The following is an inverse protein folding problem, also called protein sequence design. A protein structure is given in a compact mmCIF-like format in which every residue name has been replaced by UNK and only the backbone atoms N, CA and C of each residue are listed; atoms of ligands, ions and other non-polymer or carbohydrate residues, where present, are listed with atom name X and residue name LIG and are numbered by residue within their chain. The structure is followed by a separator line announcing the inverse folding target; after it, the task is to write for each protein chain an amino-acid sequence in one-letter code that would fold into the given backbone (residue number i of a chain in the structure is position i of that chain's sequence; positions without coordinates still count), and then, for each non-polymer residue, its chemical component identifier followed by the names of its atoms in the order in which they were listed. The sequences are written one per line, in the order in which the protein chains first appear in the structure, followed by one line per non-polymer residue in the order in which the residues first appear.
data_IF_314249323770
#
_entry.id   IF_314249323770
#
_cell.length_a   1.000
_cell.length_b   1.000
_cell.length_c   1.000
_cell.angle_alpha   90.00
_cell.angle_beta   90.00
_cell.angle_gamma   90.00
#
_symmetry.space_group_name_H-M   'P 1'
#
loop_
_entity.id
_entity.type
_entity.pdbx_description
1 polymer ?
#
# COMPACT_ATOMS: atom_id res chain seq x y z
N UNK A 1 -5.04 -31.86 62.65
CA UNK A 1 -3.74 -31.19 61.37
C UNK A 1 -4.08 -30.18 60.18
N UNK A 2 -4.46 -28.88 60.83
CA UNK A 2 -4.86 -28.05 59.67
C UNK A 2 -3.53 -27.67 58.81
N UNK A 3 -3.72 -28.19 57.56
CA UNK A 3 -2.19 -27.80 56.34
C UNK A 3 -2.57 -26.54 56.19
N UNK A 4 -1.67 -25.85 56.25
CA UNK A 4 -2.28 -24.63 55.65
C UNK A 4 -0.97 -24.44 54.35
N UNK A 5 -1.47 -24.37 52.99
CA UNK A 5 -1.00 -24.14 51.74
C UNK A 5 -0.98 -22.55 51.78
N UNK A 6 0.57 -21.99 51.46
CA UNK A 6 0.36 -20.40 50.89
C UNK A 6 1.24 -20.60 49.40
N UNK A 7 0.39 -20.46 48.14
CA UNK A 7 0.79 -19.81 47.49
C UNK A 7 1.27 -19.07 47.27
N UNK A 8 2.86 -18.95 46.92
CA UNK A 8 3.75 -18.10 46.75
C UNK A 8 3.43 -17.43 45.17
N UNK A 9 2.60 -16.22 45.07
CA UNK A 9 2.68 -15.28 43.63
C UNK A 9 4.25 -14.74 43.49
N UNK A 10 4.45 -15.74 42.18
CA UNK A 10 5.80 -15.40 41.69
C UNK A 10 5.54 -13.86 40.95
N UNK A 11 5.96 -12.76 41.34
CA UNK A 11 6.15 -11.59 40.93
C UNK A 11 6.83 -11.59 39.77
N UNK A 12 6.11 -11.27 38.43
CA UNK A 12 6.14 -11.48 37.35
C UNK A 12 7.22 -10.20 37.13
N UNK A 13 8.66 -10.00 37.12
CA UNK A 13 9.28 -8.83 36.77
C UNK A 13 9.04 -8.45 35.17
N UNK A 14 7.99 -7.39 34.81
CA UNK A 14 7.83 -6.67 33.65
C UNK A 14 8.99 -6.08 33.58
N UNK A 15 9.95 -6.80 32.65
CA UNK A 15 11.01 -6.45 31.96
C UNK A 15 10.83 -5.37 31.28
N UNK A 16 11.33 -4.24 31.49
CA UNK A 16 11.55 -2.74 31.13
C UNK A 16 12.07 -2.80 29.20
N UNK A 17 10.46 -2.59 29.01
CA UNK A 17 11.20 -2.44 26.69
C UNK A 17 11.45 -1.66 26.97
N UNK A 18 12.68 -1.29 25.91
CA UNK A 18 13.93 -0.80 25.41
C UNK A 18 13.30 -0.59 23.67
N UNK A 19 13.05 0.50 23.69
CA UNK A 19 12.86 0.87 22.63
C UNK A 19 14.21 1.25 21.79
N UNK A 20 13.85 0.18 20.90
CA UNK A 20 14.81 0.29 19.70
C UNK A 20 14.72 1.02 18.52
N UNK A 21 15.64 1.68 17.71
CA UNK A 21 15.93 2.59 16.62
C UNK A 21 16.09 1.60 15.52
N UNK A 22 15.10 2.19 14.47
CA UNK A 22 15.21 1.00 13.42
C UNK A 22 15.64 1.77 12.04
N UNK A 23 16.46 1.83 11.45
CA UNK A 23 17.18 2.80 10.16
C UNK A 23 16.62 1.54 9.02
N UNK A 24 15.91 2.26 7.94
CA UNK A 24 16.31 1.61 6.55
C UNK A 24 16.54 3.25 5.68
N UNK A 25 17.81 2.67 5.39
CA UNK A 25 18.80 3.53 4.59
C UNK A 25 19.77 2.98 3.46
N UNK A 26 18.88 3.27 2.14
CA UNK A 26 19.54 2.64 0.75
C UNK A 26 19.59 4.03 -0.16
N UNK A 27 20.97 4.64 -0.15
CA UNK A 27 21.22 5.41 -1.55
C UNK A 27 22.01 4.85 -2.31
N UNK A 28 21.36 5.81 -3.20
CA UNK A 28 21.42 4.83 -5.00
C UNK A 28 22.07 5.97 -5.51
N UNK A 29 22.49 5.14 -7.07
CA UNK A 29 23.16 5.66 -8.00
C UNK A 29 22.72 6.92 -8.95
N UNK A 30 21.14 6.83 -8.32
CA UNK A 30 19.88 7.31 -9.15
C UNK A 30 20.11 8.91 -8.56
N UNK A 31 19.91 10.26 -9.52
CA UNK A 31 20.24 11.64 -9.42
C UNK A 31 18.91 12.15 -9.08
N UNK A 32 18.37 12.18 -7.50
CA UNK A 32 17.14 12.71 -6.95
C UNK A 32 17.51 12.44 -5.72
N UNK A 33 16.30 13.39 -4.95
CA UNK A 33 16.26 13.26 -3.35
C UNK A 33 16.44 11.87 -2.82
N UNK A 34 17.31 11.50 -2.22
CA UNK A 34 17.66 10.47 -1.25
C UNK A 34 16.28 10.47 0.06
N UNK A 35 16.21 9.10 0.17
CA UNK A 35 15.31 8.73 1.32
C UNK A 35 15.61 7.95 2.20
N UNK A 36 15.35 8.39 3.66
CA UNK A 36 16.06 7.67 5.03
C UNK A 36 14.89 7.48 5.50
N UNK A 37 14.13 6.14 6.03
CA UNK A 37 13.10 6.18 6.93
C UNK A 37 13.94 5.25 8.26
N UNK A 38 13.41 6.63 9.55
CA UNK A 38 13.50 5.97 10.88
C UNK A 38 12.11 5.70 12.08
N UNK A 39 12.51 4.59 12.03
CA UNK A 39 11.53 4.27 13.07
C UNK A 39 11.69 3.46 14.78
N UNK A 40 10.78 3.25 15.43
CA UNK A 40 11.09 2.89 17.08
C UNK A 40 10.28 1.22 16.81
N UNK A 41 10.83 0.14 17.30
CA UNK A 41 10.54 -0.58 17.78
C UNK A 41 9.10 -0.26 18.78
N UNK A 42 7.98 -1.38 18.65
CA UNK A 42 6.86 -1.18 19.29
C UNK A 42 6.10 -2.59 19.75
N UNK A 43 5.51 -2.70 21.15
CA UNK A 43 4.81 -3.90 21.38
C UNK A 43 3.34 -4.26 20.41
N UNK A 44 3.62 -5.47 20.53
CA UNK A 44 2.30 -5.63 19.17
C UNK A 44 0.92 -4.85 19.48
N UNK A 45 0.56 -4.41 20.66
CA UNK A 45 -0.39 -4.44 21.02
C UNK A 45 -0.36 -2.91 20.82
N UNK A 46 0.45 -1.71 20.73
CA UNK A 46 0.83 -0.46 20.45
C UNK A 46 1.15 0.10 18.83
N UNK A 47 1.07 1.67 19.07
CA UNK A 47 0.75 1.50 17.34
C UNK A 47 2.06 1.93 17.15
N UNK A 48 2.47 1.76 16.00
CA UNK A 48 3.71 1.92 15.47
C UNK A 48 3.95 3.24 16.04
N UNK A 49 6.05 3.55 16.23
CA UNK A 49 6.39 4.95 16.85
C UNK A 49 7.31 5.28 15.21
N UNK A 50 7.45 6.43 15.30
CA UNK A 50 8.07 7.01 13.98
C UNK A 50 8.96 8.17 14.72
N UNK A 51 10.46 7.65 13.99
CA UNK A 51 11.56 8.42 15.13
C UNK A 51 11.52 9.94 14.35
N UNK A 52 10.81 11.11 14.73
CA UNK A 52 10.82 12.30 14.52
C UNK A 52 12.25 13.46 15.85
N UNK A 53 12.26 14.52 14.31
CA UNK A 53 12.58 15.69 14.89
C UNK A 53 14.76 14.87 15.04
N UNK A 54 14.45 13.87 14.12
CA UNK A 54 16.58 13.63 14.26
C UNK A 54 17.25 14.55 12.70
N UNK A 55 18.54 14.93 13.28
CA UNK A 55 19.15 15.18 12.50
C UNK A 55 20.04 14.23 11.67
N UNK A 56 19.68 13.77 10.42
CA UNK A 56 20.18 12.63 9.52
C UNK A 56 21.44 13.38 8.46
N UNK A 57 22.49 12.87 8.49
CA UNK A 57 23.34 13.38 7.68
C UNK A 57 24.59 12.13 6.96
N UNK A 58 24.09 11.96 5.66
CA UNK A 58 25.05 10.93 4.84
C UNK A 58 26.43 11.79 4.77
N UNK A 59 27.54 11.20 4.93
CA UNK A 59 28.97 11.84 4.64
C UNK A 59 29.66 11.36 3.92
N UNK A 60 30.44 11.20 2.84
CA UNK A 60 31.47 11.13 1.84
C UNK A 60 33.13 10.83 2.47
N UNK A 61 33.48 10.61 1.54
CA UNK A 61 34.95 10.37 1.76
C UNK A 61 35.97 11.67 1.65
N UNK A 62 35.15 12.13 0.37
CA UNK A 62 35.75 13.34 -0.03
C UNK A 62 35.16 14.52 1.01
N UNK A 63 34.25 14.11 2.15
CA UNK A 63 33.83 15.23 3.17
C UNK A 63 32.81 16.36 2.94
N UNK A 64 32.04 15.88 1.18
CA UNK A 64 30.86 16.32 1.55
C UNK A 64 29.77 15.55 2.01
N UNK A 65 28.88 16.26 2.43
CA UNK A 65 27.93 16.41 3.42
C UNK A 65 26.16 16.62 2.72
N UNK A 66 25.48 15.90 3.30
CA UNK A 66 24.31 15.68 2.86
C UNK A 66 22.86 15.46 3.77
N UNK A 67 22.89 16.52 3.79
CA UNK A 67 21.74 16.87 5.49
C UNK A 67 20.21 16.39 4.62
N UNK A 68 19.96 15.19 5.25
CA UNK A 68 18.29 15.44 4.99
C UNK A 68 17.49 15.83 6.16
N UNK A 69 16.32 16.14 5.96
CA UNK A 69 14.77 17.11 6.53
C UNK A 69 13.46 15.86 6.65
N UNK A 70 13.46 16.02 7.72
CA UNK A 70 12.12 14.96 8.30
C UNK A 70 10.65 16.37 7.28
N UNK A 71 10.05 15.03 6.15
CA UNK A 71 9.27 15.43 5.58
C UNK A 71 7.69 15.09 6.00
N UNK A 72 7.80 14.23 6.51
CA UNK A 72 6.59 13.41 7.47
C UNK A 72 7.39 12.28 8.50
N UNK A 73 6.91 12.36 9.62
CA UNK A 73 7.17 11.44 10.85
C UNK A 73 7.88 10.61 10.51
N UNK A 74 8.86 10.51 10.72
CA UNK A 74 9.78 9.43 10.72
C UNK A 74 10.88 9.48 9.05
N UNK A 75 10.01 9.88 8.29
CA UNK A 75 10.39 10.10 6.90
C UNK A 75 11.33 11.63 6.53
N UNK A 76 13.13 11.15 6.95
CA UNK A 76 13.77 12.00 6.17
C UNK A 76 14.26 11.65 4.67
N UNK A 77 14.10 12.84 3.93
CA UNK A 77 14.85 13.53 2.54
C UNK A 77 16.15 14.48 2.04
N UNK A 78 16.45 14.00 1.53
CA UNK A 78 17.66 15.08 1.36
C UNK A 78 17.63 15.95 1.24
N UNK A 79 17.97 17.31 1.44
CA UNK A 79 17.81 18.54 1.26
C UNK A 79 18.34 19.04 -0.03
N UNK A 80 19.19 18.34 -1.08
CA UNK A 80 19.69 18.51 -2.10
C UNK A 80 19.24 17.07 -2.86
N UNK A 81 19.23 17.22 -4.00
CA UNK A 81 19.36 15.56 -5.26
C UNK A 81 21.18 15.64 -5.41
N UNK A 82 21.35 14.41 -5.29
CA UNK A 82 22.22 13.78 -5.20
C UNK A 82 22.21 12.25 -5.63
N UNK A 83 23.24 11.50 -5.99
CA UNK A 83 23.53 10.58 -6.45
C UNK A 83 25.10 9.78 -5.77
N UNK A 84 25.16 8.76 -5.48
CA UNK A 84 25.78 7.91 -5.11
C UNK A 84 26.83 7.67 -6.82
N UNK A 85 28.36 7.98 -6.19
CA UNK A 85 29.28 7.98 -6.57
C UNK A 85 30.18 7.04 -6.78
N UNK A 86 30.84 6.01 -8.21
CA UNK A 86 31.64 5.30 -7.94
C UNK A 86 32.46 5.35 -7.63
N UNK A 87 33.47 4.28 -6.72
CA UNK A 87 34.58 4.48 -6.06
C UNK A 87 34.74 5.50 -4.68
N UNK A 88 33.17 5.74 -4.22
CA UNK A 88 33.55 6.60 -3.35
C UNK A 88 32.68 5.66 -1.81
N UNK A 89 33.08 6.22 -0.72
CA UNK A 89 33.22 5.44 0.51
C UNK A 89 31.87 6.42 1.18
N UNK A 90 30.54 5.82 1.47
CA UNK A 90 29.71 7.32 2.15
C UNK A 90 29.34 6.34 3.70
N UNK A 91 28.99 6.78 4.12
CA UNK A 91 28.47 6.61 6.01
C UNK A 91 27.50 7.73 6.56
N UNK A 92 26.64 6.49 7.47
CA UNK A 92 25.26 7.59 7.84
C UNK A 92 25.44 8.02 9.50
N UNK A 93 25.43 9.14 9.65
CA UNK A 93 25.20 9.90 11.03
C UNK A 93 24.00 9.98 11.25
N UNK A 94 23.41 9.81 12.89
CA UNK A 94 22.01 10.32 13.01
C UNK A 94 21.98 10.67 14.60
N UNK A 95 21.40 11.95 14.54
CA UNK A 95 21.44 12.34 16.03
C UNK A 95 19.95 12.44 16.41
N UNK A 96 19.49 11.68 17.21
CA UNK A 96 17.80 12.00 17.56
C UNK A 96 17.52 13.05 18.45
N UNK A 97 16.13 13.37 18.64
CA UNK A 97 15.84 14.36 19.88
C UNK A 97 16.58 14.61 20.57
N UNK A 98 16.38 13.31 21.62
CA UNK A 98 16.87 13.17 22.74
C UNK A 98 18.52 13.04 23.06
N UNK A 99 19.32 13.48 22.06
CA UNK A 99 20.67 13.09 21.91
C UNK A 99 21.25 12.06 21.87
N UNK A 100 20.67 11.00 21.92
CA UNK A 100 21.25 9.80 20.77
C UNK A 100 22.10 9.84 19.81
N UNK A 101 23.49 8.85 19.87
CA UNK A 101 23.79 9.47 18.62
C UNK A 101 24.30 7.76 17.95
N UNK A 102 24.20 8.02 16.46
CA UNK A 102 24.09 6.84 15.93
C UNK A 102 25.16 6.59 14.44
N UNK A 103 25.84 5.74 14.23
CA UNK A 103 26.94 5.67 12.97
C UNK A 103 26.48 4.54 12.20
N UNK A 104 26.50 4.61 11.37
CA UNK A 104 26.70 3.32 10.14
C UNK A 104 28.76 3.13 10.43
N UNK A 105 28.94 1.90 9.41
CA UNK A 105 30.61 1.43 8.78
C UNK A 105 29.93 2.38 7.63
N UNK A 106 31.06 2.51 7.27
CA UNK A 106 31.38 2.87 5.36
C UNK A 106 30.96 1.81 4.70
N UNK A 107 30.21 2.31 3.83
CA UNK A 107 29.94 1.67 2.48
C UNK A 107 30.21 1.92 1.00
N UNK A 108 30.39 1.36 0.22
CA UNK A 108 30.57 1.65 -1.51
C UNK A 108 29.62 1.14 -2.00
N UNK A 109 29.26 2.35 -3.33
CA UNK A 109 28.62 1.98 -4.18
C UNK A 109 28.99 0.87 -4.85
N UNK A 110 27.85 0.01 -5.12
CA UNK A 110 28.07 -1.76 -6.03
C UNK A 110 28.24 -1.68 -7.47
N UNK A 111 28.33 -2.17 -8.29
CA UNK A 111 28.59 -1.89 -9.22
C UNK A 111 27.18 -2.50 -10.44
N UNK A 112 27.01 -1.37 -10.72
CA UNK A 112 25.94 -1.43 -12.13
C UNK A 112 25.49 -2.78 -13.11
N UNK A 113 24.21 -3.33 -12.70
CA UNK A 113 24.04 -4.18 -13.29
C UNK A 113 22.00 -3.95 -13.93
N UNK A 114 22.24 -3.68 -15.13
CA UNK A 114 21.03 -2.99 -16.04
C UNK A 114 20.26 -4.42 -15.97
N UNK A 115 18.74 -4.76 -16.04
CA UNK A 115 17.75 -5.25 -16.82
C UNK A 115 17.55 -4.80 -17.68
N UNK A 116 18.43 -6.42 -18.90
CA UNK A 116 18.05 -6.54 -20.03
C UNK A 116 16.61 -6.75 -20.47
N UNK A 117 15.62 -7.17 -19.80
CA UNK A 117 14.55 -7.92 -20.71
C UNK A 117 13.57 -7.48 -18.93
N UNK A 118 12.31 -6.79 -19.05
CA UNK A 118 11.29 -6.88 -18.11
C UNK A 118 10.20 -7.35 -19.63
N UNK A 119 9.62 -8.57 -18.43
CA UNK A 119 8.34 -8.72 -19.44
C UNK A 119 7.24 -9.54 -18.30
N UNK A 120 5.97 -9.79 -19.08
CA UNK A 120 4.65 -10.65 -18.53
C UNK A 120 4.22 -11.36 -19.94
N UNK A 121 4.29 -13.04 -19.24
CA UNK A 121 3.76 -13.88 -20.02
C UNK A 121 2.68 -14.43 -18.68
N UNK A 122 1.75 -15.05 -19.45
CA UNK A 122 0.96 -16.49 -19.30
C UNK A 122 1.34 -17.46 -18.39
N UNK A 123 1.53 -17.89 -17.34
CA UNK A 123 1.72 -18.60 -16.38
C UNK A 123 1.38 -19.36 -15.28
N UNK A 124 1.85 -20.24 -14.76
CA UNK A 124 1.41 -21.29 -13.56
C UNK A 124 2.47 -21.03 -12.15
N UNK A 125 1.92 -20.34 -11.63
CA UNK A 125 2.57 -20.41 -9.83
C UNK A 125 2.93 -21.83 -9.54
N UNK A 126 3.49 -22.26 -8.17
CA UNK A 126 3.75 -23.23 -7.69
C UNK A 126 2.77 -24.16 -7.32
N UNK A 127 1.67 -23.15 -7.26
CA UNK A 127 0.08 -24.45 -6.48
C UNK A 127 -0.70 -24.40 -7.98
N UNK A 128 -0.05 -24.68 -9.00
CA UNK A 128 -0.85 -24.67 -10.02
C UNK A 128 -1.75 -23.79 -10.37
N UNK A 129 -1.94 -22.18 -9.91
CA UNK A 129 -2.72 -21.52 -10.52
C UNK A 129 -2.22 -20.62 -11.84
N UNK A 130 -3.29 -20.70 -12.80
CA UNK A 130 -2.61 -19.75 -13.65
C UNK A 130 -2.83 -18.08 -13.36
N UNK A 131 -1.99 -17.67 -13.78
CA UNK A 131 -1.96 -16.06 -14.02
C UNK A 131 -0.81 -15.23 -14.58
N UNK A 132 -0.71 -14.11 -14.59
CA UNK A 132 0.49 -13.25 -15.15
C UNK A 132 2.02 -13.33 -14.73
N UNK A 133 2.83 -13.60 -15.13
CA UNK A 133 4.17 -14.19 -14.27
C UNK A 133 5.05 -12.84 -14.88
N UNK A 134 5.66 -11.56 -13.81
CA UNK A 134 6.62 -10.97 -14.71
C UNK A 134 7.66 -11.32 -14.52
N UNK A 135 8.85 -11.46 -15.18
CA UNK A 135 10.07 -12.01 -15.48
C UNK A 135 11.36 -11.04 -15.93
N UNK A 136 12.03 -11.10 -15.02
CA UNK A 136 13.38 -9.89 -15.46
C UNK A 136 14.23 -10.99 -15.83
N UNK A 137 14.87 -10.17 -16.80
CA UNK A 137 16.31 -11.12 -17.50
C UNK A 137 17.37 -9.79 -17.21
N UNK A 138 18.68 -10.48 -16.50
CA UNK A 138 19.78 -9.37 -16.65
C UNK A 138 20.95 -10.08 -16.46
N UNK A 139 22.32 -9.32 -16.92
CA UNK A 139 24.11 -9.69 -17.29
C UNK A 139 24.78 -8.96 -16.89
N UNK A 140 25.51 -9.42 -15.93
CA UNK A 140 27.02 -8.90 -15.72
C UNK A 140 28.08 -9.84 -16.30
N UNK A 141 28.92 -9.28 -17.40
CA UNK A 141 29.75 -10.22 -17.88
C UNK A 141 31.06 -10.29 -16.95
N UNK A 142 30.72 -9.08 -16.24
CA UNK A 142 32.72 -9.41 -15.34
C UNK A 142 32.18 -10.31 -14.10
N UNK A 143 30.76 -10.51 -13.86
CA UNK A 143 30.45 -11.52 -12.91
C UNK A 143 30.89 -10.62 -11.51
N UNK A 144 30.90 -9.58 -10.98
CA UNK A 144 31.14 -8.94 -9.68
C UNK A 144 29.48 -8.55 -9.21
N UNK A 145 28.72 -8.80 -10.01
CA UNK A 145 27.36 -8.24 -9.16
C UNK A 145 26.46 -9.53 -8.63
N UNK A 146 27.03 -10.16 -7.67
CA UNK A 146 26.41 -11.57 -6.94
C UNK A 146 25.19 -11.85 -6.60
N UNK A 147 24.68 -10.80 -6.06
CA UNK A 147 23.56 -10.57 -4.87
C UNK A 147 22.16 -9.11 -5.54
N UNK A 148 20.79 -9.97 -5.37
CA UNK A 148 20.20 -8.91 -6.15
C UNK A 148 18.94 -8.82 -5.31
N UNK A 149 18.53 -7.37 -5.45
CA UNK A 149 17.09 -7.25 -4.62
C UNK A 149 16.36 -6.62 -5.46
N UNK A 150 15.09 -7.30 -5.42
CA UNK A 150 13.87 -6.83 -6.50
C UNK A 150 12.86 -5.53 -5.52
N UNK A 151 12.56 -4.58 -5.94
CA UNK A 151 11.24 -3.85 -5.54
C UNK A 151 10.33 -3.66 -6.86
N UNK A 152 9.00 -3.47 -6.41
CA UNK A 152 8.32 -2.71 -7.17
C UNK A 152 7.07 -1.77 -7.09
N UNK A 153 7.25 -0.66 -7.54
CA UNK A 153 5.61 -0.09 -7.58
C UNK A 153 4.48 -0.50 -8.72
N UNK A 154 3.38 -1.02 -7.84
CA UNK A 154 2.17 -1.03 -9.24
C UNK A 154 1.05 -0.17 -9.16
N UNK A 155 0.71 0.45 -10.64
CA UNK A 155 -0.29 0.96 -10.67
C UNK A 155 -1.23 0.54 -11.52
N UNK A 156 -2.54 0.25 -11.04
CA UNK A 156 -3.65 -0.11 -12.06
C UNK A 156 -4.89 0.65 -12.45
N UNK A 157 -5.56 0.35 -13.43
CA UNK A 157 -6.71 1.55 -13.63
C UNK A 157 -7.56 0.52 -13.56
N UNK A 158 -8.60 1.05 -12.90
CA UNK A 158 -9.89 0.85 -12.16
C UNK A 158 -11.19 1.65 -12.83
N UNK A 159 -11.78 1.02 -13.33
CA UNK A 159 -13.33 1.22 -13.79
C UNK A 159 -14.58 0.91 -13.08
N UNK A 160 -15.04 1.95 -12.95
CA UNK A 160 -16.56 1.71 -12.07
C UNK A 160 -17.48 1.22 -13.16
N UNK A 161 -18.01 -0.08 -13.15
CA UNK A 161 -19.11 -0.74 -14.07
C UNK A 161 -20.53 -0.38 -14.36
N UNK A 162 -20.85 0.52 -13.36
CA UNK A 162 -22.35 0.81 -12.91
C UNK A 162 -22.16 2.60 -12.57
N UNK A 163 -21.46 3.15 -13.36
CA UNK A 163 -21.04 4.71 -13.37
C UNK A 163 -22.65 5.36 -14.07
N UNK A 164 -22.78 6.76 -13.24
CA UNK A 164 -23.60 7.81 -13.93
C UNK A 164 -22.92 8.79 -13.67
N UNK A 165 -23.72 9.53 -15.12
CA UNK A 165 -22.92 10.89 -15.15
C UNK A 165 -23.76 12.10 -14.11
N UNK A 166 -25.16 11.41 -13.60
CA UNK A 166 -25.69 11.93 -12.23
C UNK A 166 -25.37 11.26 -10.80
N UNK A 167 -26.04 12.43 -10.03
CA UNK A 167 -25.59 11.88 -8.87
C UNK A 167 -26.24 12.38 -7.97
N UNK A 168 -27.32 11.52 -6.85
CA UNK A 168 -27.87 12.08 -5.73
C UNK A 168 -27.44 12.76 -4.77
N UNK A 169 -27.66 13.91 -4.14
CA UNK A 169 -27.10 14.57 -3.32
C UNK A 169 -28.42 15.17 -2.41
N UNK A 170 -28.10 14.49 -0.99
CA UNK A 170 -28.97 14.36 0.30
C UNK A 170 -28.53 15.94 0.53
N UNK A 171 -30.56 16.44 1.01
CA UNK A 171 -30.89 18.12 0.94
C UNK A 171 -30.53 18.25 2.40
N UNK A 172 -30.32 17.16 3.45
CA UNK A 172 -30.21 17.74 4.72
C UNK A 172 -31.11 17.36 5.38
N UNK A 173 -32.03 16.79 5.03
CA UNK A 173 -33.27 16.78 5.88
C UNK A 173 -32.66 15.70 7.65
N UNK A 174 -33.13 16.57 8.56
CA UNK A 174 -32.98 15.64 10.18
C UNK A 174 -34.56 14.91 9.91
N UNK A 175 -34.37 13.76 10.99
CA UNK A 175 -35.35 13.30 11.13
C UNK A 175 -35.03 12.40 12.46
N UNK A 176 -36.26 11.95 13.39
CA UNK A 176 -37.73 12.16 13.04
C UNK A 176 -38.57 13.35 12.43
N UNK A 177 -39.65 13.37 12.05
CA UNK A 177 -40.43 14.16 11.40
C UNK A 177 -41.83 13.90 12.44
N UNK A 178 -42.16 14.72 12.72
CA UNK A 178 -43.64 14.90 13.52
C UNK A 178 -44.96 14.40 12.80
N UNK A 179 -45.87 14.16 12.66
CA UNK A 179 -47.00 14.37 11.37
C UNK A 179 -47.24 15.63 10.88
N UNK A 180 -47.55 17.17 12.30
CA UNK A 180 -47.96 18.19 12.27
C UNK A 180 -46.34 19.06 11.58
N UNK A 181 -45.31 18.26 11.40
CA UNK A 181 -44.15 19.35 10.59
C UNK A 181 -43.98 18.95 9.26
N UNK A 182 -44.27 17.73 8.75
CA UNK A 182 -44.13 17.21 7.31
C UNK A 182 -44.28 18.32 6.25
N UNK A 183 -43.81 17.88 5.52
CA UNK A 183 -44.00 19.33 4.43
C UNK A 183 -45.32 18.43 3.68
N UNK A 184 -46.04 19.55 2.86
CA UNK A 184 -47.07 19.71 2.49
C UNK A 184 -46.57 18.67 0.60
N UNK A 185 -46.96 17.59 0.07
CA UNK A 185 -46.80 17.67 -0.80
C UNK A 185 -47.85 17.01 -1.77
N UNK A 186 -48.13 17.36 -2.89
CA UNK A 186 -48.96 16.90 -3.83
C UNK A 186 -48.43 16.00 -5.18
N UNK A 187 -47.15 15.50 -5.20
CA UNK A 187 -46.80 14.21 -5.99
C UNK A 187 -45.45 13.64 -5.36
N UNK A 188 -45.45 12.47 -5.97
CA UNK A 188 -44.35 11.86 -5.51
C UNK A 188 -42.72 12.83 -5.49
N UNK A 189 -42.88 13.85 -6.73
CA UNK A 189 -41.51 14.35 -7.41
C UNK A 189 -41.33 15.30 -6.22
N UNK A 190 -42.54 16.41 -5.81
CA UNK A 190 -42.41 17.24 -4.45
C UNK A 190 -42.05 16.32 -3.24
N UNK A 191 -41.96 14.81 -3.55
CA UNK A 191 -41.29 14.30 -2.10
C UNK A 191 -39.78 13.80 -2.30
N UNK A 192 -39.54 13.67 -3.74
CA UNK A 192 -38.59 13.39 -4.10
C UNK A 192 -36.94 14.86 -4.19
N UNK A 193 -37.85 16.27 -4.93
CA UNK A 193 -37.17 17.59 -4.33
C UNK A 193 -37.18 17.99 -2.75
N UNK A 194 -38.04 17.40 -1.97
CA UNK A 194 -37.52 17.66 -0.83
C UNK A 194 -36.34 16.81 -0.33
N UNK A 195 -36.16 15.70 -0.10
CA UNK A 195 -35.10 14.60 0.43
C UNK A 195 -34.00 14.85 -0.50
N UNK A 196 -34.40 14.59 -1.78
CA UNK A 196 -32.22 14.98 -2.48
C UNK A 196 -32.90 16.08 -3.72
N UNK A 197 -31.33 16.00 -3.84
CA UNK A 197 -31.34 16.80 -5.13
C UNK A 197 -30.62 16.08 -6.39
N UNK A 198 -30.80 16.29 -7.59
CA UNK A 198 -30.20 15.66 -8.74
C UNK A 198 -29.57 16.32 -9.44
N UNK A 199 -27.91 15.71 -9.89
CA UNK A 199 -26.82 16.60 -10.63
C UNK A 199 -25.89 15.72 -11.28
N UNK A 200 -25.53 16.69 -12.65
CA UNK A 200 -24.56 16.14 -12.81
C UNK A 200 -23.13 16.22 -12.26
N UNK A 201 -22.40 15.51 -11.85
CA UNK A 201 -21.17 14.85 -11.31
C UNK A 201 -20.17 16.26 -11.75
N UNK A 202 -19.06 17.06 -11.16
CA UNK A 202 -18.25 17.55 -11.28
C UNK A 202 -17.12 17.04 -11.60
N UNK A 203 -16.65 15.83 -11.39
CA UNK A 203 -15.37 15.60 -11.71
C UNK A 203 -15.76 13.83 -11.84
N UNK A 204 -15.24 14.01 -13.03
CA UNK A 204 -14.83 12.34 -13.12
C UNK A 204 -14.70 11.16 -12.36
N UNK A 205 -15.37 10.08 -11.90
CA UNK A 205 -15.20 9.31 -10.74
C UNK A 205 -15.67 7.92 -11.41
N UNK A 206 -15.61 7.45 -13.14
CA UNK A 206 -15.64 6.13 -13.88
C UNK A 206 -14.26 6.15 -13.32
N UNK A 207 -13.19 6.28 -13.61
CA UNK A 207 -12.22 5.55 -14.14
C UNK A 207 -10.67 6.73 -12.94
N UNK A 208 -10.37 5.28 -12.24
CA UNK A 208 -9.47 5.76 -11.54
C UNK A 208 -7.91 4.86 -11.31
N UNK A 209 -6.95 5.32 -10.55
CA UNK A 209 -5.41 4.48 -10.67
C UNK A 209 -5.81 3.97 -9.31
N UNK A 210 -4.86 3.38 -8.70
CA UNK A 210 -4.25 3.06 -7.48
C UNK A 210 -2.93 2.10 -7.57
N UNK A 211 -2.47 2.98 -6.56
CA UNK A 211 -1.04 2.67 -6.83
C UNK A 211 -0.37 2.21 -5.36
N UNK A 212 0.50 1.05 -5.29
CA UNK A 212 0.89 0.18 -4.42
C UNK A 212 2.32 -0.13 -4.11
N UNK A 213 3.29 0.54 -3.37
CA UNK A 213 4.88 -0.26 -2.79
C UNK A 213 4.52 -1.81 -2.93
N UNK A 214 5.70 -2.78 -3.07
CA UNK A 214 5.67 -3.77 -2.83
C UNK A 214 6.55 -4.08 -1.29
N UNK A 215 5.64 -4.93 -0.62
CA UNK A 215 6.01 -5.26 1.06
C UNK A 215 7.19 -6.06 0.85
N UNK A 216 7.15 -7.21 -0.44
CA UNK A 216 8.17 -7.85 -0.40
C UNK A 216 9.81 -7.88 -0.58
N UNK A 217 10.38 -8.47 0.38
CA UNK A 217 11.81 -8.75 -0.34
C UNK A 217 12.50 -9.75 -1.37
N UNK A 218 11.98 -9.45 -2.87
CA UNK A 218 12.47 -10.55 -3.58
C UNK A 218 13.72 -10.36 -3.61
N UNK A 219 14.72 -11.07 -3.09
CA UNK A 219 16.19 -11.58 -3.17
C UNK A 219 16.65 -13.06 -3.52
N UNK A 220 17.74 -12.83 -4.29
CA UNK A 220 18.11 -13.63 -5.45
C UNK A 220 19.81 -13.06 -5.60
N UNK A 221 20.80 -14.70 -5.18
CA UNK A 221 22.38 -14.52 -5.65
C UNK A 221 22.16 -15.31 -6.73
N UNK A 222 23.65 -15.23 -7.84
CA UNK A 222 23.57 -15.54 -8.88
C UNK A 222 25.05 -16.51 -8.57
N UNK A 223 25.58 -16.97 -6.83
CA UNK A 223 26.69 -17.55 -6.72
C UNK A 223 26.79 -19.04 -7.04
N UNK A 224 25.87 -19.52 -6.88
CA UNK A 224 25.43 -20.82 -7.31
C UNK A 224 25.26 -21.38 -9.21
N UNK A 225 24.88 -20.12 -9.53
CA UNK A 225 24.89 -19.93 -11.57
C UNK A 225 26.16 -20.23 -11.96
N UNK A 226 26.22 -20.53 -13.30
CA UNK A 226 27.85 -20.70 -13.90
C UNK A 226 28.26 -19.63 -14.50
N UNK A 227 27.32 -18.69 -14.23
CA UNK A 227 27.29 -16.62 -14.88
C UNK A 227 26.79 -15.94 -14.07
N UNK A 228 26.83 -14.88 -14.04
CA UNK A 228 26.27 -14.13 -13.49
C UNK A 228 24.99 -13.54 -14.07
N UNK A 229 24.01 -13.71 -13.90
CA UNK A 229 23.00 -14.45 -14.96
C UNK A 229 21.41 -14.49 -14.13
N UNK A 230 20.56 -13.45 -14.39
CA UNK A 230 18.76 -13.85 -14.25
C UNK A 230 18.23 -14.15 -15.51
N UNK A 231 17.77 -15.38 -15.44
CA UNK A 231 16.99 -15.67 -16.88
C UNK A 231 15.68 -16.13 -16.41
N UNK A 232 14.55 -15.40 -16.77
CA UNK A 232 13.04 -15.67 -16.45
C UNK A 232 13.20 -15.81 -14.74
N UNK A 233 13.43 -14.46 -14.02
CA UNK A 233 13.53 -14.74 -12.68
C UNK A 233 12.15 -13.85 -12.04
N UNK A 234 10.95 -14.71 -11.80
CA UNK A 234 10.31 -14.14 -12.01
C UNK A 234 9.89 -13.56 -10.25
N UNK A 235 9.53 -11.93 -10.26
CA UNK A 235 9.57 -10.55 -9.46
C UNK A 235 8.16 -10.65 -9.12
N UNK A 236 7.27 -10.68 -9.65
CA UNK A 236 5.71 -10.79 -9.36
C UNK A 236 4.87 -11.53 -10.23
N UNK A 237 3.77 -12.17 -9.86
CA UNK A 237 2.75 -13.23 -9.70
C UNK A 237 1.11 -12.62 -9.88
N UNK A 238 0.56 -12.41 -10.54
CA UNK A 238 -0.63 -11.96 -10.55
C UNK A 238 -1.76 -12.58 -10.74
N UNK A 239 -2.32 -13.89 -10.14
CA UNK A 239 -3.56 -14.95 -10.41
C UNK A 239 -4.55 -13.83 -11.32
N UNK A 240 -4.75 -15.12 -12.23
CA UNK A 240 -5.97 -14.78 -13.73
C UNK A 240 -7.36 -13.79 -13.07
N UNK A 241 -7.73 -14.30 -11.84
CA UNK A 241 -9.02 -13.73 -11.11
C UNK A 241 -8.50 -12.39 -10.36
N UNK A 242 -7.55 -12.27 -10.13
CA UNK A 242 -6.80 -11.12 -9.90
C UNK A 242 -7.57 -9.70 -10.47
N UNK A 243 -8.44 -8.67 -9.45
CA UNK A 243 -9.17 -7.62 -9.64
C UNK A 243 -8.21 -6.29 -10.54
N UNK A 244 -7.19 -6.62 -10.04
CA UNK A 244 -5.77 -5.61 -10.44
C UNK A 244 -5.13 -5.53 -11.89
N UNK A 245 -5.53 -6.85 -12.21
CA UNK A 245 -4.93 -7.27 -13.71
C UNK A 245 -6.30 -6.59 -14.69
N UNK A 246 -7.44 -6.02 -14.26
CA UNK A 246 -9.15 -6.55 -15.06
C UNK A 246 -8.60 -5.59 -15.99
N UNK A 247 -7.98 -4.27 -16.39
CA UNK A 247 -7.91 -3.27 -17.28
C UNK A 247 -6.52 -3.17 -17.43
N UNK A 248 -5.91 -2.49 -17.15
CA UNK A 248 -4.85 -1.96 -17.31
C UNK A 248 -3.82 -1.61 -16.36
N UNK A 249 -2.69 -2.69 -16.28
CA UNK A 249 -1.73 -2.83 -15.40
C UNK A 249 -0.20 -1.67 -15.81
N UNK A 250 0.35 -1.33 -14.54
CA UNK A 250 1.90 -0.87 -15.11
C UNK A 250 2.67 -1.55 -13.71
N UNK A 251 3.97 -1.95 -13.98
CA UNK A 251 4.79 -1.97 -12.89
C UNK A 251 6.14 -1.51 -13.11
N UNK A 252 6.84 -0.75 -12.33
CA UNK A 252 7.71 -0.15 -12.16
C UNK A 252 8.88 -1.10 -11.23
N UNK A 253 9.76 -2.12 -12.20
CA UNK A 253 10.53 -3.22 -11.07
C UNK A 253 11.89 -2.23 -11.17
N UNK A 254 12.45 -2.03 -9.68
CA UNK A 254 13.93 -1.75 -8.91
C UNK A 254 14.59 -2.60 -9.26
N UNK A 255 15.87 -3.24 -9.81
CA UNK A 255 16.96 -4.05 -9.07
C UNK A 255 18.08 -3.50 -8.81
N UNK A 256 18.08 -3.86 -7.68
CA UNK A 256 19.59 -3.50 -6.65
C UNK A 256 20.76 -4.51 -7.17
N UNK A 257 21.96 -3.67 -7.43
CA UNK A 257 22.74 -5.15 -6.95
C UNK A 257 23.34 -4.78 -5.46
N UNK A 258 23.07 -5.28 -4.46
CA UNK A 258 23.69 -5.68 -3.01
C UNK A 258 25.34 -6.02 -2.97
N UNK A 259 25.51 -5.70 -1.73
CA UNK A 259 26.75 -6.41 -1.25
C UNK A 259 26.63 -7.31 -1.00
N UNK A 260 27.43 -8.05 -0.43
CA UNK A 260 27.18 -9.33 0.29
C UNK A 260 26.72 -9.52 1.82
N UNK A 261 27.02 -8.51 2.47
CA UNK A 261 26.67 -7.79 3.94
C UNK A 261 25.07 -7.34 4.08
N UNK A 262 25.05 -6.82 3.03
CA UNK A 262 23.69 -6.37 3.07
C UNK A 262 22.26 -7.18 2.41
N UNK A 263 23.06 -8.51 1.31
CA UNK A 263 22.19 -9.76 1.12
C UNK A 263 21.51 -10.10 2.01
N UNK A 264 22.90 -10.55 2.85
CA UNK A 264 22.80 -11.38 4.27
C UNK A 264 21.96 -10.96 5.17
N UNK A 265 22.06 -9.79 5.33
CA UNK A 265 21.12 -8.88 6.56
C UNK A 265 19.83 -8.81 5.97
N UNK A 266 19.46 -8.60 4.47
CA UNK A 266 17.92 -8.61 4.09
C UNK A 266 17.11 -10.06 4.45
N UNK A 267 17.96 -10.84 3.72
CA UNK A 267 18.00 -12.57 4.03
C UNK A 267 17.71 -13.28 5.30
N UNK A 268 18.48 -12.66 6.22
CA UNK A 268 18.41 -12.50 7.73
C UNK A 268 16.90 -12.37 8.03
N UNK A 269 16.43 -10.67 7.56
CA UNK A 269 15.52 -10.31 7.89
C UNK A 269 14.00 -10.99 7.54
N UNK A 270 13.96 -11.63 6.07
CA UNK A 270 13.22 -12.11 5.40
C UNK A 270 12.76 -13.33 5.88
N UNK A 271 13.98 -13.77 6.44
CA UNK A 271 13.55 -15.15 7.62
C UNK A 271 12.93 -15.32 8.72
N UNK A 272 12.77 -14.15 9.38
CA UNK A 272 12.53 -14.09 10.62
C UNK A 272 10.75 -13.46 10.07
N UNK A 273 10.61 -12.58 9.23
CA UNK A 273 8.83 -12.52 8.90
C UNK A 273 8.01 -13.72 8.38
N UNK A 274 8.71 -14.63 7.55
CA UNK A 274 8.30 -15.74 7.63
C UNK A 274 7.89 -16.77 8.32
N UNK A 275 8.71 -16.46 9.73
CA UNK A 275 9.10 -17.51 11.08
C UNK A 275 7.58 -17.61 11.85
N UNK A 276 6.35 -17.31 11.19
CA UNK A 276 4.40 -17.17 11.75
C UNK A 276 4.37 -18.45 12.39
N UNK A 277 5.07 -19.73 12.02
CA UNK A 277 5.29 -20.90 12.91
C UNK A 277 5.08 -20.70 13.94
N UNK A 278 3.92 -20.84 14.88
CA UNK A 278 3.93 -21.11 16.29
C UNK A 278 4.47 -22.24 17.47
N UNK A 279 5.14 -23.24 16.33
CA UNK A 279 5.81 -24.29 16.41
C UNK A 279 7.18 -24.32 16.16
N UNK A 280 7.79 -23.44 15.39
CA UNK A 280 9.49 -23.57 14.81
C UNK A 280 9.76 -22.75 16.39
N UNK A 281 11.22 -23.63 17.00
CA UNK A 281 11.93 -23.47 17.30
C UNK A 281 13.04 -22.97 17.05
N UNK A 282 13.01 -22.34 16.12
CA UNK A 282 13.76 -21.65 14.84
C UNK A 282 13.69 -20.17 15.70
N UNK A 283 14.91 -19.34 16.86
CA UNK A 283 15.12 -18.54 17.53
C UNK A 283 16.10 -17.85 16.50
N UNK A 284 15.86 -17.09 15.64
CA UNK A 284 16.69 -16.55 14.67
C UNK A 284 17.81 -16.26 15.34
N UNK A 285 18.81 -16.10 14.99
CA UNK A 285 19.92 -15.45 15.11
C UNK A 285 19.86 -13.98 15.45
N UNK A 286 21.15 -13.18 16.00
CA UNK A 286 20.90 -11.60 15.92
C UNK A 286 20.86 -11.43 14.99
N UNK A 287 19.83 -10.14 14.10
CA UNK A 287 20.49 -9.86 13.44
C UNK A 287 21.25 -8.30 13.15
N UNK A 288 22.44 -8.82 12.83
CA UNK A 288 23.54 -7.69 13.22
C UNK A 288 23.46 -6.64 11.75
N UNK A 289 23.30 -5.30 12.16
CA UNK A 289 23.45 -4.36 11.04
C UNK A 289 24.74 -4.18 10.83
N UNK A 290 24.77 -3.20 10.09
CA UNK A 290 26.04 -1.93 9.95
C UNK A 290 25.76 -0.62 10.68
N UNK A 291 25.15 -0.87 11.47
CA UNK A 291 24.83 1.15 12.54
C UNK A 291 25.24 0.35 13.67
N UNK A 292 25.56 1.45 14.48
CA UNK A 292 25.94 1.03 15.72
C UNK A 292 25.89 2.43 16.37
N UNK A 293 25.49 2.36 18.34
CA UNK A 293 25.45 3.44 19.05
C UNK A 293 27.04 4.27 19.02
N UNK A 294 26.68 5.41 19.13
CA UNK A 294 28.14 6.39 19.54
C UNK A 294 28.13 6.60 21.27
N UNK A 295 27.58 7.11 21.51
CA UNK A 295 27.10 7.63 22.94
C UNK A 295 26.68 6.61 23.81
N UNK A 296 26.27 5.51 23.46
CA UNK A 296 25.61 4.95 24.54
C UNK A 296 25.73 3.43 24.32
N UNK A 297 25.52 2.06 24.80
CA UNK A 297 25.92 1.06 24.36
C UNK A 297 24.23 0.52 24.67
N UNK A 298 23.36 0.53 23.29
CA UNK A 298 22.21 0.36 23.02
C UNK A 298 21.98 -0.76 21.51
N UNK A 299 20.70 -1.37 21.13
CA UNK A 299 20.61 -2.17 20.29
C UNK A 299 20.31 -1.23 19.21
N UNK A 300 20.56 -1.59 18.19
CA UNK A 300 19.30 -0.85 17.10
C UNK A 300 19.83 -1.81 16.02
N UNK A 301 18.84 -2.11 15.39
CA UNK A 301 18.01 -2.32 13.78
C UNK A 301 18.11 -1.72 12.50
N UNK A 302 19.07 -2.10 11.55
CA UNK A 302 18.91 -1.35 10.61
C UNK A 302 20.18 -1.66 9.47
N UNK A 303 20.37 -1.22 8.61
CA UNK A 303 21.23 -1.46 7.13
C UNK A 303 21.77 0.11 6.61
N UNK A 304 22.48 0.82 7.19
CA UNK A 304 22.85 1.19 5.91
C UNK A 304 23.45 0.62 4.52
N UNK A 305 22.51 0.54 3.26
CA UNK A 305 23.07 0.74 1.93
C UNK A 305 23.95 1.80 1.11
N UNK A 306 24.28 1.49 0.19
CA UNK A 306 24.80 1.90 -0.93
C UNK A 306 24.83 1.09 -2.04
N UNK A 307 23.44 1.08 -2.97
CA UNK A 307 23.78 0.09 -3.92
C UNK A 307 23.25 0.92 -5.42
N UNK A 308 24.38 0.14 -6.44
CA UNK A 308 23.47 0.67 -7.93
C UNK A 308 22.01 0.04 -8.17
N UNK A 309 21.40 0.72 -8.40
CA UNK A 309 19.99 0.45 -9.14
C UNK A 309 19.57 0.30 -10.49
N UNK A 310 19.14 -0.25 -11.62
CA UNK A 310 18.21 0.17 -12.64
C UNK A 310 17.06 -0.15 -12.61
N UNK A 311 16.02 0.41 -12.90
CA UNK A 311 14.64 0.28 -13.25
C UNK A 311 14.22 0.96 -14.40
N UNK A 312 12.97 -0.40 -14.56
CA UNK A 312 12.41 -0.73 -16.11
C UNK A 312 11.08 -0.63 -15.62
N UNK A 313 10.31 -0.01 -16.73
CA UNK A 313 8.46 0.34 -16.44
C UNK A 313 7.85 -0.89 -17.63
N UNK A 314 6.81 -1.49 -17.19
CA UNK A 314 6.08 -2.74 -18.22
C UNK A 314 4.84 -1.84 -17.89
N UNK A 315 3.99 -2.18 -19.00
CA UNK A 315 2.20 -2.17 -19.08
C UNK A 315 2.35 -3.32 -20.14
N UNK A 316 0.94 -3.97 -19.42
CA UNK A 316 0.08 -4.83 -20.08
C UNK A 316 -1.48 -4.60 -19.72
N UNK A 317 -2.16 -5.25 -20.60
CA UNK A 317 -3.89 -5.14 -20.36
C UNK A 317 -3.82 -7.10 -20.26
N UNK A 318 -5.09 -6.95 -19.39
CA UNK A 318 -5.75 -8.16 -19.41
C UNK A 318 -5.52 -9.51 -20.94
N UNK A 319 -5.60 -8.84 -21.98
CA UNK A 319 -6.11 -9.61 -22.60
C UNK A 319 -4.59 -9.52 -24.02
N UNK A 320 -3.77 -8.65 -22.84
CA UNK A 320 -2.08 -8.81 -23.79
C UNK A 320 -2.09 -10.62 -23.52
N UNK A 321 -2.07 -10.74 -22.50
CA UNK A 321 -1.81 -12.03 -21.42
C UNK A 321 -2.82 -13.27 -21.52
N UNK A 322 -3.87 -13.24 -21.93
CA UNK A 322 -5.44 -13.95 -21.89
C UNK A 322 -6.39 -13.76 -22.93
N UNK A 323 -5.85 -13.74 -23.92
CA UNK A 323 -6.54 -13.16 -25.41
C UNK A 323 -8.29 -14.01 -25.06
N UNK A 324 -9.53 -13.42 -25.46
CA UNK A 324 -10.10 -13.83 -25.82
C UNK A 324 -10.89 -14.73 -24.65
N UNK A 325 -10.73 -14.32 -23.48
CA UNK A 325 -10.59 -14.58 -21.95
C UNK A 325 -11.49 -13.64 -21.22
N UNK A 326 -12.98 -14.25 -20.52
CA UNK A 326 -13.58 -13.27 -19.60
C UNK A 326 -12.50 -12.68 -17.97
N UNK A 327 -12.79 -10.91 -18.54
CA UNK A 327 -11.96 -10.29 -17.60
C UNK A 327 -12.21 -10.93 -16.10
N UNK A 328 -11.40 -10.85 -14.99
CA UNK A 328 -11.41 -10.91 -13.66
C UNK A 328 -12.57 -10.13 -13.09
N UNK A 329 -13.09 -11.06 -11.99
CA UNK A 329 -14.02 -9.55 -11.68
C UNK A 329 -13.73 -8.68 -10.70
N UNK A 330 -14.57 -7.79 -10.57
CA UNK A 330 -14.21 -6.33 -10.12
C UNK A 330 -13.77 -6.67 -8.70
N UNK A 331 -13.60 -5.76 -8.10
CA UNK A 331 -13.18 -5.55 -6.55
C UNK A 331 -13.86 -5.65 -5.48
N UNK A 332 -15.20 -5.33 -6.43
CA UNK A 332 -16.18 -5.60 -5.51
C UNK A 332 -17.79 -6.24 -6.02
N UNK A 333 -18.38 -7.20 -5.93
CA UNK A 333 -19.70 -7.73 -6.05
C UNK A 333 -20.81 -6.58 -6.59
N UNK A 334 -20.79 -6.10 -7.88
CA UNK A 334 -21.57 -5.37 -8.65
C UNK A 334 -22.92 -5.81 -8.79
N UNK A 335 -23.61 -7.14 -8.89
CA UNK A 335 -24.61 -7.49 -9.85
C UNK A 335 -25.87 -7.52 -9.06
N UNK A 336 -25.61 -6.69 -8.08
CA UNK A 336 -27.13 -6.56 -6.87
C UNK A 336 -27.07 -5.09 -7.15
N UNK A 337 -28.75 -4.33 -7.23
CA UNK A 337 -29.00 -2.98 -6.90
C UNK A 337 -29.66 -2.89 -6.53
N UNK A 338 -29.94 -1.36 -5.13
CA UNK A 338 -30.76 -1.61 -4.11
C UNK A 338 -31.65 0.00 -4.36
N UNK A 339 -33.32 -0.54 -4.26
CA UNK A 339 -34.16 0.41 -4.85
C UNK A 339 -34.85 0.60 -3.34
N UNK A 340 -34.19 1.86 -2.33
CA UNK A 340 -34.27 2.47 -1.27
C UNK A 340 -35.87 3.01 -1.46
N UNK A 341 -36.59 3.00 -0.40
CA UNK A 341 -37.98 3.85 -0.03
C UNK A 341 -37.62 5.08 -0.12
N UNK A 342 -38.78 6.16 -0.58
CA UNK A 342 -38.23 7.53 -0.07
C UNK A 342 -38.47 7.62 1.39
N UNK A 343 -39.50 6.77 1.85
CA UNK A 343 -39.18 7.25 3.53
C UNK A 343 -39.84 6.09 4.68
N UNK A 344 -40.01 6.05 5.36
CA UNK A 344 -40.44 5.21 6.49
C UNK A 344 -40.97 5.90 7.59
N UNK A 345 -42.53 5.19 7.93
CA UNK A 345 -43.16 5.97 8.78
C UNK A 345 -42.95 5.12 10.37
N UNK A 346 -43.24 5.49 11.20
CA UNK A 346 -43.49 4.86 12.28
C UNK A 346 -45.00 3.59 12.46
N UNK A 347 -44.56 2.44 12.81
CA UNK A 347 -46.02 1.30 13.23
C UNK A 347 -46.87 1.73 14.33
N UNK A 348 -46.65 2.89 14.73
CA UNK A 348 -47.80 3.50 15.81
C UNK A 348 -48.79 4.36 15.03
N UNK A 349 -49.83 4.81 15.59
CA UNK A 349 -50.87 6.28 14.96
C UNK A 349 -50.46 6.96 15.01
N UNK A 350 -49.11 7.67 15.20
CA UNK A 350 -48.72 9.09 14.81
C UNK A 350 -47.98 9.07 13.57
N UNK A 351 -48.03 8.44 13.19
CA UNK A 351 -47.71 8.46 11.85
C UNK A 351 -46.60 9.26 11.15
N UNK A 352 -45.58 9.03 12.67
CA UNK A 352 -44.29 9.96 12.42
C UNK A 352 -42.79 9.22 10.85
N UNK A 353 -42.38 10.54 10.48
CA UNK A 353 -41.72 9.84 9.30
C UNK A 353 -40.57 9.33 10.48
N UNK A 354 -39.89 8.37 10.28
CA UNK A 354 -39.06 7.99 10.98
C UNK A 354 -37.17 8.27 10.53
N UNK A 355 -37.20 8.24 8.92
CA UNK A 355 -36.26 8.28 8.24
C UNK A 355 -36.57 8.12 7.00
N UNK A 356 -35.72 8.36 5.60
CA UNK A 356 -35.55 7.74 5.05
C UNK A 356 -34.35 7.05 4.50
N UNK A 357 -34.96 5.82 3.49
CA UNK A 357 -33.96 4.71 3.62
C UNK A 357 -33.18 5.32 2.31
N UNK A 358 -33.74 6.08 1.09
CA UNK A 358 -32.83 6.79 0.34
C UNK A 358 -31.84 7.93 0.85
N UNK A 359 -32.22 8.90 1.62
CA UNK A 359 -31.15 9.44 1.99
C UNK A 359 -30.12 9.10 3.19
N UNK A 360 -30.38 7.65 3.59
CA UNK A 360 -29.62 7.00 4.35
C UNK A 360 -28.82 6.10 3.56
N UNK A 361 -29.34 5.62 2.62
CA UNK A 361 -28.23 4.61 1.71
C UNK A 361 -27.21 6.36 1.23
N UNK A 362 -27.97 6.95 0.79
CA UNK A 362 -26.91 8.36 0.13
C UNK A 362 -26.14 8.64 0.92
N UNK A 363 -25.84 8.31 2.32
CA UNK A 363 -25.22 9.47 3.67
C UNK A 363 -23.97 8.15 3.75
N UNK A 364 -24.64 6.94 3.21
CA UNK A 364 -23.93 5.72 3.68
C UNK A 364 -22.97 5.75 2.77
N UNK A 365 -22.70 6.25 1.54
CA UNK A 365 -21.77 6.28 0.56
C UNK A 365 -22.79 5.30 -0.69
N UNK A 366 -23.78 4.86 -0.92
CA UNK A 366 -24.14 4.11 -2.04
C UNK A 366 -23.90 5.04 -3.20
N UNK A 367 -23.45 5.08 -4.27
CA UNK A 367 -23.85 6.19 -5.48
C UNK A 367 -25.36 5.49 -6.59
N UNK A 368 -25.88 6.91 -6.81
CA UNK A 368 -27.12 6.97 -8.12
C UNK A 368 -26.29 5.64 -9.27
N UNK A 369 -26.92 5.48 -9.69
CA UNK A 369 -26.93 4.17 -11.01
C UNK A 369 -28.42 4.98 -12.23
N UNK A 370 -28.96 4.72 -11.58
CA UNK A 370 -29.89 4.95 -12.96
C UNK A 370 -31.68 5.14 -12.44
N UNK A 371 -32.44 5.61 -13.11
CA UNK A 371 -34.27 5.54 -12.50
C UNK A 371 -34.57 4.39 -12.52
N UNK A 372 -34.92 3.88 -11.26
CA UNK A 372 -36.15 2.23 -11.57
C UNK A 372 -37.51 2.43 -12.66
N UNK A 373 -37.37 1.70 -13.34
CA UNK A 373 -38.61 1.76 -14.50
C UNK A 373 -39.96 1.18 -14.34
N UNK A 374 -39.74 0.21 -13.00
CA UNK A 374 -40.79 -0.04 -12.20
C UNK A 374 -41.67 1.15 -11.61
N UNK A 375 -43.23 0.16 -11.31
CA UNK A 375 -44.56 1.43 -11.33
C UNK A 375 -44.11 1.86 -9.72
N UNK A 376 -43.31 2.91 -9.81
CA UNK A 376 -43.33 3.83 -8.15
C UNK A 376 -44.83 4.41 -8.13
N UNK A 377 -45.12 3.51 -6.95
CA UNK A 377 -46.36 4.14 -6.75
C UNK A 377 -46.93 4.59 -5.39
N UNK A 378 -45.90 4.05 -4.51
CA UNK A 378 -45.81 4.57 -2.95
C UNK A 378 -44.59 5.18 -2.46
N UNK A 379 -44.81 6.17 -1.67
CA UNK A 379 -43.13 6.39 -1.34
C UNK A 379 -42.51 5.56 -0.22
N UNK A 380 -43.71 4.40 0.48
CA UNK A 380 -43.15 3.58 1.50
C UNK A 380 -42.40 2.11 0.65
N UNK A 381 -43.08 2.14 -0.77
CA UNK A 381 -42.24 1.05 -1.50
C UNK A 381 -40.93 0.39 -1.94
N UNK A 382 -40.42 0.09 -3.03
CA UNK A 382 -38.99 0.46 -3.72
C UNK A 382 -39.05 1.73 -4.08
N UNK A 383 -37.98 2.43 -4.68
CA UNK A 383 -37.99 4.05 -4.97
C UNK A 383 -37.69 4.04 -6.35
N UNK A 384 -37.79 4.82 -6.54
CA UNK A 384 -37.52 5.67 -7.94
C UNK A 384 -36.38 5.09 -8.83
N UNK A 385 -34.94 4.93 -7.36
CA UNK A 385 -33.97 5.06 -8.59
C UNK A 385 -33.26 4.19 -7.54
N UNK A 386 -32.60 3.21 -8.52
CA UNK A 386 -31.49 2.34 -8.93
C UNK A 386 -30.45 2.32 -8.36
N UNK A 387 -29.85 2.17 -6.92
CA UNK A 387 -28.87 2.86 -6.16
C UNK A 387 -27.42 1.48 -6.33
N UNK A 388 -26.24 1.65 -6.63
CA UNK A 388 -25.40 0.58 -6.32
C UNK A 388 -24.57 1.10 -5.20
N UNK A 389 -23.57 -0.33 -4.28
CA UNK A 389 -22.62 -0.06 -4.01
C UNK A 389 -21.70 1.28 -4.52
N UNK A 390 -20.70 2.21 -3.02
CA UNK A 390 -20.08 3.07 -3.91
C UNK A 390 -18.74 2.91 -4.86
N UNK A 391 -17.92 1.23 -4.44
CA UNK A 391 -17.21 1.17 -5.53
C UNK A 391 -17.64 0.44 -6.74
N UNK A 392 -18.36 0.54 -7.15
CA UNK A 392 -19.19 0.45 -8.23
C UNK A 392 -19.70 1.47 -8.96
N UNK A 393 -20.20 2.28 -8.40
CA UNK A 393 -20.60 3.50 -9.21
C UNK A 393 -19.35 4.68 -9.04
N UNK A 394 -18.85 4.71 -8.03
CA UNK A 394 -17.67 5.96 -8.05
C UNK A 394 -16.53 5.08 -7.64
N UNK A 395 -14.80 5.27 -8.64
CA UNK A 395 -13.65 5.05 -8.46
C UNK A 395 -13.24 5.20 -7.38
N UNK A 396 -13.49 6.44 -6.98
CA UNK A 396 -12.74 7.52 -5.91
C UNK A 396 -12.72 6.27 -4.15
N UNK A 397 -13.68 5.82 -4.02
CA UNK A 397 -13.71 4.47 -2.75
C UNK A 397 -12.52 3.62 -3.53
N UNK A 398 -11.80 2.90 -4.45
CA UNK A 398 -10.71 2.35 -4.70
C UNK A 398 -9.60 2.78 -5.01
N UNK A 399 -9.25 4.07 -5.28
CA UNK A 399 -8.51 4.41 -6.19
C UNK A 399 -8.67 5.94 -6.23
N UNK A 400 -7.31 6.79 -6.76
CA UNK A 400 -7.50 8.52 -6.88
C UNK A 400 -7.86 8.68 -8.42
N UNK A 401 -8.83 9.69 -8.97
CA UNK A 401 -8.99 10.03 -10.21
C UNK A 401 -7.60 10.85 -11.02
N UNK A 402 -6.68 11.13 -10.70
CA UNK A 402 -5.61 11.82 -10.97
C UNK A 402 -4.90 10.41 -11.54
N UNK A 403 -4.64 10.88 -13.00
CA UNK A 403 -3.76 10.13 -13.61
C UNK A 403 -2.69 9.96 -13.36
N UNK A 404 -1.54 9.25 -13.29
CA UNK A 404 -0.14 9.08 -13.06
C UNK A 404 0.59 9.75 -14.08
N UNK A 405 1.91 10.78 -13.95
CA UNK A 405 2.51 11.26 -14.68
C UNK A 405 2.94 10.06 -15.73
N UNK A 406 3.34 9.24 -15.37
CA UNK A 406 4.12 8.00 -15.74
C UNK A 406 3.18 7.05 -16.72
N UNK A 407 1.79 7.56 -16.85
CA UNK A 407 0.89 6.88 -17.17
C UNK A 407 0.57 6.41 -18.60
N UNK A 408 0.56 5.51 -19.53
CA UNK A 408 0.62 5.57 -20.91
C UNK A 408 -0.74 4.87 -21.53
N UNK A 409 -1.59 4.90 -21.82
CA UNK A 409 -2.94 4.42 -22.71
C UNK A 409 -2.41 3.51 -23.38
#
# INVERSE_FOLDING_TARGET
MLVTSCVEEIPLEIESFESVLIVEATITNTNKQQEILLSRSYRFDSIPVQESNATVIVTDDAMNTYTFSETTSGKYVSQTVFSAQPERNYSLSITTFNGKKYASNEMKLTQPTLIDNLYVEGDFNENGIEGASIYVDSYDPTGNSKYYRHEYEETYKIISPLYSTEELLSNGIEFPILQEDQPDWESLQDLIDFLVTIQSRTEQEQICYNTINSNNLNLISTTDFGEDRLNKYRVRFLGKGNSEIRHRYSILVRQFVQSREAYVFYETLSSFAQSENVFSENQPGFLEGNIFSVNHNETIFGFFEVASVDEKRLFFNFEDVFPNQSFPPHFVDCDEYYTPALIRESLDQSHMWINSPLVDAINSGFQFYEENNENFSSPLGPGPFNLVLGPCGDCTFLGNNNVPDFWED
#
